data_IF_412669507435
#
_entry.id   IF_412669507435
#
_cell.length_a   1.000
_cell.length_b   1.000
_cell.length_c   1.000
_cell.angle_alpha   90.00
_cell.angle_beta   90.00
_cell.angle_gamma   90.00
#
_symmetry.space_group_name_H-M   'P 1'
#
loop_
_entity.id
_entity.type
_entity.pdbx_description
1 polymer ?
#
# COMPACT_ATOMS: atom_id res chain seq x y z
N UNK A 1 -7.78 -4.00 27.67
CA UNK A 1 -7.54 -5.14 27.12
C UNK A 1 -7.83 -5.25 26.01
N UNK A 2 -7.12 -6.01 24.54
CA UNK A 2 -7.45 -5.48 23.45
C UNK A 2 -7.91 -6.99 22.77
N UNK A 3 -8.94 -6.44 21.70
CA UNK A 3 -9.21 -8.35 20.75
C UNK A 3 -9.34 -8.04 19.51
N UNK A 4 -8.78 -8.58 18.54
CA UNK A 4 -9.00 -8.70 17.06
C UNK A 4 -9.73 -9.68 16.83
N UNK A 5 -11.11 -9.12 15.42
CA UNK A 5 -11.85 -9.82 15.11
C UNK A 5 -10.71 -9.83 13.66
N UNK A 6 -11.44 -11.19 12.84
CA UNK A 6 -10.64 -10.83 11.33
C UNK A 6 -11.56 -10.15 10.49
N UNK A 7 -12.83 -10.29 10.70
CA UNK A 7 -13.72 -9.46 9.82
C UNK A 7 -13.55 -8.22 9.86
N UNK A 8 -13.37 -7.74 8.40
CA UNK A 8 -13.20 -5.85 8.95
C UNK A 8 -14.66 -5.32 8.94
N UNK A 9 -14.81 -4.42 10.50
CA UNK A 9 -15.90 -3.59 10.21
C UNK A 9 -16.36 -3.14 9.02
N UNK A 10 -15.88 -3.00 7.75
CA UNK A 10 -16.62 -2.55 6.93
C UNK A 10 -16.38 -3.11 5.48
N UNK A 11 -16.98 -3.95 4.75
CA UNK A 11 -15.99 -4.52 3.51
C UNK A 11 -15.56 -3.33 2.39
N UNK A 12 -14.12 -3.35 2.36
CA UNK A 12 -13.69 -2.81 1.42
C UNK A 12 -13.70 -3.60 0.05
N UNK A 13 -13.94 -2.72 -1.17
CA UNK A 13 -14.10 -3.51 -2.56
C UNK A 13 -13.07 -2.78 -3.32
N UNK A 14 -12.54 -3.17 -4.05
CA UNK A 14 -11.78 -2.76 -5.39
C UNK A 14 -11.84 -3.01 -6.85
N UNK A 15 -12.18 -2.54 -7.93
CA UNK A 15 -12.97 -3.00 -9.10
C UNK A 15 -11.58 -3.43 -10.01
N UNK A 16 -10.37 -2.68 -10.05
CA UNK A 16 -9.43 -3.13 -10.62
C UNK A 16 -7.94 -2.30 -9.68
N UNK A 17 -6.72 -3.10 -10.20
CA UNK A 17 -5.39 -2.63 -9.01
C UNK A 17 -5.53 -1.14 -9.82
N UNK A 18 -4.70 -0.49 -8.99
CA UNK A 18 -4.30 1.52 -8.99
C UNK A 18 -3.17 1.53 -8.40
N UNK A 19 -2.00 1.27 -8.27
CA UNK A 19 -0.86 1.02 -7.93
C UNK A 19 -0.73 3.27 -7.07
N UNK A 20 -1.30 3.83 -7.89
CA UNK A 20 -0.95 5.40 -7.94
C UNK A 20 -2.03 5.70 -6.72
N UNK A 21 -3.59 5.04 -6.74
CA UNK A 21 -4.42 5.34 -5.21
C UNK A 21 -3.92 4.45 -4.03
N UNK A 22 -3.38 3.47 -4.63
CA UNK A 22 -2.53 2.98 -3.38
C UNK A 22 -2.10 3.95 -2.58
N UNK A 23 -0.87 4.66 -3.50
CA UNK A 23 -0.26 5.39 -2.42
C UNK A 23 -0.52 6.19 -2.46
N UNK A 24 -1.95 7.20 -2.53
CA UNK A 24 -2.22 8.34 -1.78
C UNK A 24 -3.22 7.82 -0.81
N UNK A 25 -3.61 6.78 -0.86
CA UNK A 25 -3.68 5.74 0.32
C UNK A 25 -3.18 6.02 1.71
N UNK A 26 -1.72 5.87 0.97
CA UNK A 26 -0.73 6.20 2.18
C UNK A 26 -1.04 6.78 3.14
N UNK A 27 -1.22 8.47 2.91
CA UNK A 27 -1.01 9.33 3.58
C UNK A 27 -2.51 9.18 4.58
N UNK A 28 -3.58 8.47 4.27
CA UNK A 28 -4.81 7.98 4.72
C UNK A 28 -4.12 6.90 6.12
N UNK A 29 -3.21 6.07 5.48
CA UNK A 29 -2.94 5.38 6.47
C UNK A 29 -2.02 5.51 7.88
N UNK A 30 -1.55 6.49 7.35
CA UNK A 30 0.34 6.75 8.46
C UNK A 30 0.59 8.53 7.91
N UNK A 31 -0.56 8.66 7.41
CA UNK A 31 -0.12 10.71 7.28
C UNK A 31 -0.42 11.78 8.33
N UNK A 32 0.39 12.36 8.38
CA UNK A 32 -0.14 13.28 10.09
C UNK A 32 -1.68 13.35 10.05
N UNK A 33 -2.94 13.32 8.82
CA UNK A 33 -3.96 13.44 9.41
C UNK A 33 -4.84 11.92 8.51
N UNK A 34 -3.83 10.84 9.07
CA UNK A 34 -4.35 9.65 8.83
C UNK A 34 -4.74 8.95 9.97
N UNK A 35 -5.62 7.87 9.89
CA UNK A 35 -6.01 7.11 11.13
C UNK A 35 -5.40 6.33 11.94
N UNK A 36 -3.98 6.35 11.57
CA UNK A 36 -3.36 5.50 12.90
C UNK A 36 -2.67 7.31 13.94
N UNK A 37 -2.57 8.28 13.13
CA UNK A 37 -2.72 9.64 14.06
C UNK A 37 -4.12 9.98 14.78
N UNK A 38 -5.27 9.61 14.20
CA UNK A 38 -6.44 10.36 15.03
C UNK A 38 -6.38 8.52 16.13
N UNK A 39 -5.82 7.71 15.71
CA UNK A 39 -6.43 6.68 16.64
C UNK A 39 -5.52 6.95 18.32
N UNK A 40 -4.03 7.13 17.61
CA UNK A 40 -3.01 7.29 18.62
C UNK A 40 -3.82 8.68 19.49
N UNK A 41 -4.11 9.70 18.84
CA UNK A 41 -4.44 10.97 19.51
C UNK A 41 -5.59 10.91 20.21
N UNK A 42 -6.98 10.37 20.29
CA UNK A 42 -7.82 9.66 21.36
C UNK A 42 -7.33 8.76 22.28
N UNK A 43 -6.55 7.44 21.48
CA UNK A 43 -6.15 6.56 22.82
C UNK A 43 -5.12 7.45 23.88
N UNK A 44 -4.44 8.47 23.93
CA UNK A 44 -3.45 9.12 24.70
C UNK A 44 -4.38 10.44 25.77
N UNK A 45 -4.91 10.82 25.06
CA UNK A 45 -5.76 11.92 25.33
C UNK A 45 -6.54 10.95 26.52
N UNK A 46 -7.32 10.21 25.79
CA UNK A 46 -8.49 9.14 26.87
C UNK A 46 -7.86 9.27 28.52
N UNK A 47 -6.07 8.62 28.49
CA UNK A 47 -6.09 8.51 29.80
C UNK A 47 -5.90 9.91 30.41
N UNK A 48 -5.70 10.42 29.93
CA UNK A 48 -5.98 11.97 30.96
C UNK A 48 -7.66 12.27 31.68
N UNK A 49 -8.22 11.62 31.19
CA UNK A 49 -9.52 11.59 31.62
C UNK A 49 -9.85 10.55 32.30
N UNK A 50 -9.26 9.77 32.09
CA UNK A 50 -9.64 8.21 33.09
C UNK A 50 -10.35 8.32 34.66
N UNK A 51 -10.01 9.07 35.36
CA UNK A 51 -10.78 9.95 36.96
C UNK A 51 -11.50 11.04 36.96
N UNK A 52 -10.63 12.40 36.56
CA UNK A 52 -11.57 13.03 35.93
C UNK A 52 -13.05 13.28 35.61
N UNK A 53 -13.34 12.74 34.37
CA UNK A 53 -14.33 12.62 33.39
C UNK A 53 -14.46 11.36 32.75
N UNK A 54 -14.95 10.33 33.59
CA UNK A 54 -15.27 9.02 33.26
C UNK A 54 -15.97 8.95 32.08
N UNK A 55 -17.41 9.56 31.96
CA UNK A 55 -17.73 8.90 30.67
C UNK A 55 -16.77 9.35 29.33
N UNK A 56 -15.99 10.47 29.17
CA UNK A 56 -15.57 11.19 27.95
C UNK A 56 -14.06 10.16 27.91
N UNK A 57 -13.39 9.12 29.02
CA UNK A 57 -12.60 8.30 28.81
C UNK A 57 -13.24 6.87 28.36
N UNK A 58 -14.72 6.70 28.10
CA UNK A 58 -15.17 5.19 27.57
C UNK A 58 -15.10 6.06 26.10
N UNK A 59 -15.87 7.13 25.75
CA UNK A 59 -16.17 7.88 24.54
C UNK A 59 -14.96 7.62 24.06
N UNK A 60 -13.78 8.64 24.24
CA UNK A 60 -12.54 8.00 23.36
C UNK A 60 -11.76 7.25 23.40
N UNK A 61 -11.94 6.16 24.28
CA UNK A 61 -11.61 4.82 24.17
C UNK A 61 -12.13 4.26 23.43
N UNK A 62 -13.62 4.47 22.86
CA UNK A 62 -14.57 3.62 22.19
C UNK A 62 -14.03 4.14 20.76
N UNK A 63 -13.94 5.72 20.66
CA UNK A 63 -13.44 6.21 19.14
C UNK A 63 -11.92 5.51 18.90
N UNK A 64 -11.24 5.39 19.02
CA UNK A 64 -9.81 5.34 19.27
C UNK A 64 -9.48 4.04 18.60
N UNK A 65 -10.69 2.82 19.47
CA UNK A 65 -10.72 1.87 19.07
C UNK A 65 -11.29 1.48 17.45
N UNK A 66 -12.37 2.23 17.17
CA UNK A 66 -12.66 2.29 15.75
C UNK A 66 -11.83 2.41 15.17
N UNK A 67 -11.09 4.02 15.07
CA UNK A 67 -10.09 4.34 14.25
C UNK A 67 -9.12 3.31 13.82
N UNK A 68 -8.95 2.08 14.78
CA UNK A 68 -7.82 0.82 14.38
C UNK A 68 -8.73 0.55 13.05
N UNK A 69 -10.14 -0.08 13.54
CA UNK A 69 -10.85 -0.36 12.18
C UNK A 69 -10.94 0.32 11.12
N UNK A 70 -10.66 1.54 10.95
CA UNK A 70 -10.24 2.52 10.21
C UNK A 70 -9.24 1.97 9.11
N UNK A 71 -7.83 1.69 10.31
CA UNK A 71 -6.80 1.76 9.67
C UNK A 71 -6.44 0.25 8.56
N UNK A 72 -7.97 -0.42 9.57
CA UNK A 72 -7.01 -1.75 8.84
C UNK A 72 -7.99 -2.28 7.86
N UNK A 73 -9.08 -1.31 7.42
CA UNK A 73 -9.97 -1.06 5.92
C UNK A 73 -9.11 -0.72 5.06
N UNK A 74 -8.38 0.67 5.46
CA UNK A 74 -7.51 1.21 4.18
C UNK A 74 -5.96 0.47 4.62
N UNK A 75 -5.94 -0.32 5.02
CA UNK A 75 -4.86 -1.36 4.94
C UNK A 75 -5.23 -2.40 3.63
N UNK A 76 -6.15 -2.91 4.33
CA UNK A 76 -6.75 -4.37 2.74
C UNK A 76 -7.03 -3.40 2.13
N UNK A 77 -7.11 -2.05 1.72
CA UNK A 77 -7.68 -1.84 0.52
C UNK A 77 -6.51 -0.97 -0.46
N UNK A 78 -4.99 -0.93 0.85
CA UNK A 78 -4.02 -1.19 -0.20
C UNK A 78 -3.78 -2.04 -0.82
N UNK A 79 -3.33 -3.07 0.20
CA UNK A 79 -3.36 -4.62 -0.71
C UNK A 79 -4.03 -5.06 -1.41
N UNK A 80 -5.24 -4.54 -1.59
CA UNK A 80 -6.48 -5.39 -2.82
C UNK A 80 -6.24 -4.40 -4.37
N UNK A 81 -5.23 -2.84 -3.96
CA UNK A 81 -5.05 -2.02 -5.00
C UNK A 81 -3.89 -2.50 -6.11
N UNK A 82 -2.57 -3.31 -5.11
CA UNK A 82 -1.71 -3.49 -5.30
C UNK A 82 -1.43 -4.99 -5.67
N UNK A 83 -2.37 -6.16 -5.52
CA UNK A 83 -2.67 -6.93 -6.26
C UNK A 83 -2.51 -7.10 -7.82
N UNK A 84 -1.47 -8.14 -8.03
CA UNK A 84 -1.53 -8.23 -9.40
C UNK A 84 -0.02 -7.49 -10.51
N UNK A 85 -0.10 -5.92 -9.30
CA UNK A 85 1.36 -5.34 -9.30
C UNK A 85 2.37 -5.68 -9.45
N UNK A 86 2.99 -6.37 -8.87
CA UNK A 86 4.18 -7.45 -8.56
C UNK A 86 4.32 -8.31 -9.09
N UNK A 87 3.32 -9.16 -10.41
CA UNK A 87 2.94 -10.43 -11.24
C UNK A 87 3.92 -9.41 -12.46
N UNK A 88 2.86 -7.92 -12.73
CA UNK A 88 3.55 -7.61 -13.79
C UNK A 88 4.63 -6.47 -13.72
N UNK A 89 4.79 -5.92 -12.81
CA UNK A 89 6.12 -5.28 -12.70
C UNK A 89 7.28 -6.43 -13.07
N UNK A 90 7.35 -7.36 -12.42
CA UNK A 90 8.57 -8.36 -12.41
C UNK A 90 8.37 -9.17 -14.27
N UNK A 91 7.02 -9.49 -14.91
CA UNK A 91 6.99 -9.54 -16.10
C UNK A 91 7.97 -8.60 -16.92
N UNK A 92 7.42 -7.45 -16.23
CA UNK A 92 7.81 -6.10 -17.13
C UNK A 92 9.06 -5.96 -17.36
N UNK A 93 9.89 -5.96 -15.98
CA UNK A 93 10.97 -6.17 -15.81
C UNK A 93 12.32 -7.40 -16.55
N UNK A 94 11.36 -8.38 -16.49
CA UNK A 94 11.91 -9.82 -16.75
C UNK A 94 11.96 -9.56 -18.61
N UNK A 95 11.33 -9.26 -19.48
CA UNK A 95 11.32 -8.64 -20.58
C UNK A 95 12.16 -7.26 -21.23
N UNK A 96 12.42 -6.42 -20.29
CA UNK A 96 12.86 -4.88 -20.22
C UNK A 96 14.29 -5.77 -21.16
N UNK A 97 14.73 -4.70 -22.11
CA UNK A 97 15.98 -4.45 -22.54
C UNK A 97 16.72 -4.19 -21.60
N UNK A 98 17.17 -3.70 -20.90
CA UNK A 98 17.92 -3.26 -19.95
C UNK A 98 18.11 -4.64 -19.09
N UNK A 99 17.38 -5.53 -18.38
CA UNK A 99 17.57 -7.44 -17.97
C UNK A 99 18.44 -7.93 -19.23
N UNK A 100 18.25 -7.41 -20.69
CA UNK A 100 18.77 -8.38 -21.39
C UNK A 100 20.18 -7.86 -21.65
N UNK A 101 20.64 -6.58 -21.49
CA UNK A 101 21.82 -5.80 -21.62
C UNK A 101 22.75 -6.07 -19.99
N UNK A 102 22.01 -6.73 -19.01
CA UNK A 102 22.72 -6.48 -17.87
C UNK A 102 23.26 -8.32 -17.37
N UNK A 103 22.66 -9.29 -18.49
CA UNK A 103 22.64 -10.82 -18.46
C UNK A 103 24.13 -11.15 -19.01
N UNK A 104 24.99 -10.39 -18.25
CA UNK A 104 26.57 -10.45 -19.14
C UNK A 104 27.20 -10.28 -20.25
N UNK A 105 28.28 -10.12 -20.85
CA UNK A 105 29.08 -9.51 -21.21
C UNK A 105 29.13 -10.17 -22.82
N UNK A 106 28.46 -11.78 -22.75
CA UNK A 106 27.89 -12.12 -23.84
C UNK A 106 26.73 -11.80 -25.15
N UNK A 107 25.60 -12.26 -23.98
CA UNK A 107 24.21 -11.26 -24.22
C UNK A 107 24.15 -9.96 -24.57
N UNK A 108 24.96 -9.11 -24.12
CA UNK A 108 25.27 -7.64 -24.01
C UNK A 108 25.64 -7.65 -25.39
N UNK A 109 26.69 -8.24 -26.15
CA UNK A 109 27.08 -8.08 -27.48
C UNK A 109 26.38 -8.89 -28.44
N UNK A 110 25.36 -9.84 -28.41
CA UNK A 110 24.24 -10.29 -28.69
C UNK A 110 23.17 -9.96 -29.49
N UNK A 111 23.03 -8.79 -27.92
CA UNK A 111 21.85 -7.98 -28.48
C UNK A 111 22.43 -6.89 -29.65
N UNK A 112 23.32 -6.04 -29.03
CA UNK A 112 24.04 -5.13 -29.66
C UNK A 112 24.68 -5.28 -31.22
N UNK A 113 24.50 -6.83 -31.73
CA UNK A 113 25.03 -7.13 -33.17
C UNK A 113 23.43 -7.29 -33.58
N UNK A 114 22.35 -7.87 -32.89
CA UNK A 114 21.40 -8.09 -33.48
C UNK A 114 20.27 -7.23 -33.82
N UNK A 115 20.76 -5.58 -32.83
CA UNK A 115 19.73 -4.53 -33.32
C UNK A 115 20.70 -3.81 -34.31
N UNK A 116 21.99 -4.27 -34.99
CA UNK A 116 22.55 -3.34 -35.83
C UNK A 116 22.62 -4.16 -37.28
N UNK A 117 21.73 -5.54 -36.62
CA UNK A 117 21.73 -6.46 -38.26
C UNK A 117 20.30 -6.32 -39.03
N UNK A 118 19.10 -5.63 -38.03
CA UNK A 118 18.23 -5.18 -38.40
C UNK A 118 18.47 -4.45 -39.76
N UNK A 119 17.80 -5.13 -41.09
CA UNK A 119 18.09 -4.09 -41.80
C UNK A 119 16.89 -2.97 -42.11
N UNK A 120 17.90 -2.11 -42.52
CA UNK A 120 17.26 -0.17 -42.84
C UNK A 120 16.30 -0.62 -43.85
N UNK A 121 15.39 -1.62 -44.36
CA UNK A 121 14.56 -1.88 -45.15
C UNK A 121 12.94 -1.01 -45.22
N UNK A 122 12.58 -0.12 -44.66
CA UNK A 122 11.54 0.40 -45.03
C UNK A 122 12.05 1.77 -45.18
N UNK A 123 13.49 2.63 -45.83
CA UNK A 123 12.79 3.72 -47.06
C UNK A 123 14.08 3.86 -47.58
#
# INVERSE_FOLDING_TARGET
>A
MFHHVKELQFNARVSKPDPRFARLLLEQFGGPNGELKAAMQYFVQAFGCRKPHPDKYDMLMDIATEEFSHLEIVGATIQMLLTGVNGELKNAADESDLTKLLDGKAAKEGYIHEALVIPISFW
#
